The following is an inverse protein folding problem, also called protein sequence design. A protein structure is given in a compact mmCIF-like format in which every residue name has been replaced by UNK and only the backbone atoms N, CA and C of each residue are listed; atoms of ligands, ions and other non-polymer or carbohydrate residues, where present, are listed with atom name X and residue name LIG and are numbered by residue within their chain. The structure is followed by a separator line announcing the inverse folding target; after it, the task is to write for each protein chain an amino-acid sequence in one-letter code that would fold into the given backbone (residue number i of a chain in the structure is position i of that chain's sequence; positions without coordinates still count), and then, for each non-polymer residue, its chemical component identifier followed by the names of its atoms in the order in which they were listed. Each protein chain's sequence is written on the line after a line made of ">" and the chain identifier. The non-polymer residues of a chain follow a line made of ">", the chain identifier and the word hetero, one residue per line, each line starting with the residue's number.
data_IF_835102195961
#
_entry.id   IF_835102195961
#
_cell.length_a   1.000
_cell.length_b   1.000
_cell.length_c   1.000
_cell.angle_alpha   90.00
_cell.angle_beta   90.00
_cell.angle_gamma   90.00
#
_symmetry.space_group_name_H-M   'P 1'
#
loop_
_entity.id
_entity.type
_entity.pdbx_description
1 polymer ?
#
# COMPACT_ATOMS: atom_id res chain seq x y z
N UNK A 1 -1.86 -8.02 15.89
CA UNK A 1 -1.53 -7.98 15.13
C UNK A 1 -1.85 -7.29 14.23
N UNK A 2 -1.24 -6.12 13.77
CA UNK A 2 -1.77 -5.43 12.64
C UNK A 2 -2.05 -6.54 11.21
N UNK A 3 -1.15 -7.18 10.67
CA UNK A 3 -1.02 -7.93 10.13
C UNK A 3 -1.95 -8.57 9.88
N UNK A 4 -2.31 -8.94 10.84
CA UNK A 4 -3.20 -10.62 11.48
C UNK A 4 -2.60 -11.73 11.32
N UNK A 5 -1.12 -11.87 11.13
CA UNK A 5 -1.25 -13.46 11.24
C UNK A 5 -0.12 -13.33 11.69
N UNK A 6 0.35 -13.90 11.75
CA UNK A 6 1.43 -14.18 12.52
C UNK A 6 2.47 -12.68 11.55
N UNK A 7 3.00 -12.77 11.49
CA UNK A 7 4.06 -12.50 10.80
C UNK A 7 4.92 -12.69 11.47
N UNK A 8 4.86 -12.90 11.55
CA UNK A 8 6.43 -13.24 11.93
C UNK A 8 7.18 -12.29 11.36
N UNK A 9 7.24 -12.07 10.65
CA UNK A 9 8.39 -11.82 9.95
C UNK A 9 8.03 -10.21 9.53
N UNK A 10 7.02 -9.87 9.68
CA UNK A 10 6.95 -8.16 9.00
C UNK A 10 7.83 -7.47 9.88
N UNK A 11 8.53 -6.36 9.16
CA UNK A 11 9.22 -5.40 9.72
C UNK A 11 8.53 -4.01 8.81
N UNK A 12 8.11 -3.04 10.08
CA UNK A 12 7.46 -1.97 9.30
C UNK A 12 8.60 -0.89 9.67
N UNK A 13 8.69 -0.17 8.54
CA UNK A 13 9.64 0.85 8.68
C UNK A 13 9.29 1.96 8.19
N UNK A 14 9.52 2.88 8.91
CA UNK A 14 8.84 4.70 8.53
C UNK A 14 9.24 5.67 9.19
N UNK A 15 9.42 7.07 8.80
CA UNK A 15 10.00 8.02 8.99
C UNK A 15 9.26 9.23 8.97
N UNK A 16 9.11 10.23 9.97
CA UNK A 16 8.13 11.48 9.69
C UNK A 16 9.19 12.61 9.32
N UNK A 17 8.27 13.46 8.37
CA UNK A 17 8.76 14.87 8.64
C UNK A 17 8.33 15.94 8.11
N UNK A 18 7.75 17.03 8.69
CA UNK A 18 6.89 17.92 8.39
C UNK A 18 5.57 17.22 8.17
N UNK A 19 4.84 16.65 8.89
CA UNK A 19 4.04 16.15 9.08
C UNK A 19 3.35 14.78 8.29
N UNK A 20 4.58 14.49 7.48
CA UNK A 20 4.11 13.81 6.55
C UNK A 20 5.08 12.20 7.04
N UNK A 21 4.24 11.39 6.76
CA UNK A 21 4.89 10.08 6.75
C UNK A 21 5.22 9.19 6.00
N UNK A 22 6.30 8.51 5.76
CA UNK A 22 6.44 7.65 4.90
C UNK A 22 6.77 5.87 4.76
N UNK A 23 5.87 5.22 4.36
CA UNK A 23 6.15 3.66 4.93
C UNK A 23 6.60 3.21 3.64
N UNK A 24 7.59 1.77 4.73
CA UNK A 24 7.94 1.25 3.40
C UNK A 24 7.17 -0.06 3.67
N UNK A 25 6.48 -1.29 3.12
CA UNK A 25 5.65 -1.97 3.76
C UNK A 25 5.70 -3.24 2.64
N UNK A 26 5.21 -4.40 3.12
CA UNK A 26 5.55 -5.69 1.79
C UNK A 26 3.89 -6.42 2.30
N UNK A 27 3.76 -7.01 1.28
CA UNK A 27 2.43 -7.72 1.46
C UNK A 27 2.80 -8.58 -0.19
N UNK A 28 2.38 -9.83 -0.09
CA UNK A 28 2.29 -11.04 -0.93
C UNK A 28 1.59 -11.10 -2.06
N UNK A 29 1.74 -10.82 -3.20
CA UNK A 29 0.96 -10.21 -4.41
C UNK A 29 0.50 -11.48 -4.77
N UNK A 30 1.10 -12.72 -5.66
CA UNK A 30 0.61 -13.82 -5.71
C UNK A 30 1.28 -14.84 -5.11
N UNK A 31 2.32 -15.13 -5.30
CA UNK A 31 3.34 -16.10 -4.84
C UNK A 31 4.75 -15.45 -3.39
N UNK A 32 5.00 -13.86 -4.64
CA UNK A 32 5.97 -13.00 -3.66
C UNK A 32 5.80 -12.10 -3.39
N UNK A 33 6.59 -11.56 -2.48
CA UNK A 33 6.54 -9.90 -1.99
C UNK A 33 6.55 -8.64 -2.62
N UNK A 34 5.82 -8.18 -2.47
CA UNK A 34 5.97 -6.63 -3.32
C UNK A 34 6.02 -5.63 -1.82
N UNK A 35 7.20 -4.89 -2.23
CA UNK A 35 7.64 -3.54 -1.45
C UNK A 35 7.66 -2.51 -1.87
N UNK A 36 6.30 -1.98 -0.88
CA UNK A 36 6.03 -0.04 -1.27
C UNK A 36 6.50 0.43 -0.47
N UNK A 37 6.53 1.62 -1.24
CA UNK A 37 6.83 3.22 -0.30
C UNK A 37 5.56 3.64 -0.77
N UNK A 38 5.13 4.20 0.77
CA UNK A 38 3.66 5.16 0.51
C UNK A 38 4.08 6.39 1.68
N UNK A 39 3.60 7.59 1.07
CA UNK A 39 3.90 8.54 1.87
C UNK A 39 2.29 8.98 2.49
N UNK A 40 2.19 9.61 3.74
CA UNK A 40 0.77 9.72 3.94
C UNK A 40 0.97 11.09 4.58
N UNK A 41 0.09 12.05 4.22
CA UNK A 41 -0.09 13.49 4.39
C UNK A 41 -1.66 13.96 4.73
N UNK A 42 -2.20 14.32 6.44
CA UNK A 42 -3.44 14.75 7.20
C UNK A 42 -4.28 13.62 6.32
N UNK A 43 -3.99 12.19 6.47
CA UNK A 43 -4.84 11.32 6.51
C UNK A 43 -5.36 10.90 5.18
N UNK A 44 -4.29 11.07 4.54
CA UNK A 44 -4.27 10.72 2.89
C UNK A 44 -2.94 10.31 2.66
N UNK A 45 -3.11 9.70 1.65
CA UNK A 45 -1.86 9.28 0.67
C UNK A 45 -1.65 10.20 -0.47
N UNK A 46 -0.44 10.42 -0.12
CA UNK A 46 0.42 11.63 -1.16
C UNK A 46 0.60 10.80 -1.90
N UNK A 47 1.57 9.76 -1.84
CA UNK A 47 2.03 9.10 -3.25
C UNK A 47 2.44 7.92 -2.77
N UNK A 48 2.44 6.83 -3.89
CA UNK A 48 2.80 5.43 -4.08
C UNK A 48 3.75 4.53 -4.66
N UNK A 49 4.84 3.98 -4.00
CA UNK A 49 5.32 4.07 -5.69
C UNK A 49 5.60 2.55 -5.02
N UNK A 50 5.79 1.54 -6.10
CA UNK A 50 6.55 0.27 -6.05
C UNK A 50 7.57 -0.13 -6.21
N UNK A 51 8.82 -0.43 -4.86
CA UNK A 51 9.71 -0.52 -5.05
C UNK A 51 10.60 -1.86 -5.43
N UNK A 52 10.43 -2.77 -5.10
CA UNK A 52 10.21 -4.16 -5.66
C UNK A 52 9.48 -4.92 -6.13
N UNK A 53 9.65 -5.70 -6.68
CA UNK A 53 7.90 -6.17 -7.75
C UNK A 53 9.05 -7.49 -8.49
N UNK A 54 8.31 -8.56 -7.35
CA UNK A 54 9.34 -9.90 -7.69
C UNK A 54 8.41 -11.09 -8.39
N UNK A 55 7.19 -10.29 -9.08
CA UNK A 55 6.15 -11.57 -9.47
C UNK A 55 6.99 -11.70 -10.85
N UNK A 56 6.34 -12.48 -11.78
CA UNK A 56 6.99 -12.30 -13.19
C UNK A 56 5.70 -11.75 -13.71
N UNK A 57 4.55 -11.44 -13.61
CA UNK A 57 3.60 -11.42 -14.31
C UNK A 57 2.58 -9.77 -13.43
N UNK A 58 2.12 -9.26 -13.70
CA UNK A 58 1.74 -8.00 -12.96
C UNK A 58 2.04 -6.89 -13.11
N UNK A 59 3.23 -6.88 -13.71
CA UNK A 59 4.10 -5.70 -13.92
C UNK A 59 3.05 -4.15 -13.52
N UNK A 60 2.53 -4.09 -14.56
CA UNK A 60 1.59 -2.83 -14.64
C UNK A 60 1.73 -2.51 -13.04
N UNK A 61 1.31 -2.94 -12.31
CA UNK A 61 0.78 -2.44 -10.79
C UNK A 61 1.89 -1.76 -10.27
N UNK A 62 2.88 -1.93 -10.84
CA UNK A 62 4.52 -0.93 -10.85
C UNK A 62 4.56 0.03 -11.11
N UNK A 63 3.60 0.63 -12.37
CA UNK A 63 3.98 2.13 -12.80
C UNK A 63 2.88 2.76 -12.49
N UNK A 64 3.82 4.48 -12.62
CA UNK A 64 3.24 5.11 -11.73
C UNK A 64 1.45 5.40 -12.58
N UNK A 65 1.47 5.31 -13.55
CA UNK A 65 0.11 5.02 -14.19
C UNK A 65 -0.91 4.58 -12.94
N UNK A 66 -0.72 3.13 -12.38
CA UNK A 66 -1.66 2.53 -11.78
C UNK A 66 -1.16 2.94 -10.24
N UNK A 67 -0.24 3.31 -9.89
CA UNK A 67 -0.13 3.58 -8.42
C UNK A 67 -0.67 4.83 -8.13
N UNK A 68 -0.36 5.85 -9.12
CA UNK A 68 -1.08 6.99 -8.56
C UNK A 68 -2.72 7.34 -8.72
N UNK A 69 -3.06 6.12 -8.85
CA UNK A 69 -4.49 5.85 -8.40
C UNK A 69 -4.83 6.00 -6.94
N UNK A 70 -4.27 6.10 -6.52
CA UNK A 70 -3.82 5.96 -4.69
C UNK A 70 -3.64 7.59 -4.02
N UNK A 71 -3.32 8.53 -5.07
CA UNK A 71 -3.17 9.41 -4.61
C UNK A 71 -4.44 10.43 -4.07
N UNK A 72 -4.40 10.41 -3.01
CA UNK A 72 -5.44 11.54 -2.38
C UNK A 72 -6.69 10.31 -1.42
N UNK A 73 -5.89 9.52 -1.76
CA UNK A 73 -7.10 8.35 -1.23
C UNK A 73 -7.08 8.18 0.51
N UNK A 74 -8.56 8.29 1.62
CA UNK A 74 -8.39 8.12 2.44
C UNK A 74 -8.73 6.81 3.22
N UNK A 75 -9.13 6.63 4.71
CA UNK A 75 -9.84 5.75 4.87
C UNK A 75 -11.21 6.15 5.17
N UNK A 76 -12.65 6.19 5.35
CA UNK A 76 -13.99 6.27 5.06
C UNK A 76 -14.11 4.92 6.88
N UNK A 77 -15.22 5.90 7.38
CA UNK A 77 -15.72 5.61 8.43
C UNK A 77 -16.05 3.66 8.68
N UNK A 78 -15.76 3.25 7.64
CA UNK A 78 -16.38 1.72 7.72
C UNK A 78 -14.62 1.26 7.43
N UNK A 79 -13.44 1.41 7.24
CA UNK A 79 -12.56 1.54 7.23
C UNK A 79 -11.99 0.77 6.04
N UNK A 80 -12.79 1.41 5.07
CA UNK A 80 -12.49 0.90 3.56
C UNK A 80 -12.04 2.23 2.85
N UNK A 81 -11.14 2.01 1.84
CA UNK A 81 -10.58 3.22 1.44
C UNK A 81 -11.54 4.26 0.22
N UNK A 82 -11.72 5.42 -0.18
CA UNK A 82 -12.28 6.25 0.24
C UNK A 82 -12.75 5.77 -1.62
N UNK A 83 -11.47 5.65 -2.04
CA UNK A 83 -11.81 5.04 -3.76
C UNK A 83 -11.07 3.79 -3.50
N UNK A 84 -10.82 2.84 -4.42
CA UNK A 84 -10.49 1.89 -5.27
C UNK A 84 -9.91 1.89 -6.53
N UNK A 85 -8.75 1.42 -6.57
CA UNK A 85 -7.99 1.76 -7.91
C UNK A 85 -8.80 0.37 -8.49
N UNK A 86 -8.46 0.60 -9.70
CA UNK A 86 -8.93 -0.31 -11.27
C UNK A 86 -8.10 -1.43 -11.32
N UNK A 87 -8.99 -2.37 -11.47
CA UNK A 87 -8.11 -3.52 -11.46
C UNK A 87 -7.47 -4.13 -12.50
N UNK A 88 -6.66 -4.60 -12.82
CA UNK A 88 -6.20 -4.88 -14.10
C UNK A 88 -6.36 -6.42 -14.24
N UNK A 89 -6.79 -6.88 -15.32
CA UNK A 89 -7.15 -8.10 -15.77
C UNK A 89 -5.43 -9.31 -15.84
N UNK A 90 -5.21 -9.79 -15.32
CA UNK A 90 -4.52 -10.75 -15.10
C UNK A 90 -3.26 -10.22 -13.83
N UNK A 91 -3.70 -9.52 -13.08
CA UNK A 91 -2.58 -9.12 -11.85
C UNK A 91 -3.52 -8.60 -10.79
N UNK A 92 -5.05 -9.25 -10.42
CA UNK A 92 -6.56 -9.39 -9.82
C UNK A 92 -5.27 -9.45 -8.37
N UNK A 93 -4.36 -10.13 -7.70
CA UNK A 93 -3.89 -10.17 -6.51
C UNK A 93 -3.47 -9.64 -6.32
N UNK A 94 -2.00 -9.02 -7.05
CA UNK A 94 -0.88 -8.49 -7.49
C UNK A 94 -1.69 -6.28 -6.86
N UNK A 95 -2.86 -6.16 -7.56
CA UNK A 95 -4.01 -5.04 -7.08
C UNK A 95 -4.49 -5.39 -5.91
N UNK A 96 -5.23 -6.32 -5.33
CA UNK A 96 -5.02 -6.59 -4.28
C UNK A 96 -4.14 -6.08 -2.91
N UNK A 97 -3.45 -6.66 -3.33
CA UNK A 97 -2.32 -6.64 -2.19
C UNK A 97 -1.77 -4.78 -2.15
N UNK A 98 -1.59 -4.47 -3.29
CA UNK A 98 -1.07 -2.70 -2.86
C UNK A 98 -2.43 -2.13 -2.00
N UNK A 99 -3.79 -2.54 -2.41
CA UNK A 99 -4.69 -2.34 -2.01
C UNK A 99 -4.81 -2.07 -0.15
N UNK A 100 -4.34 -3.28 0.00
CA UNK A 100 -4.33 -3.71 1.37
C UNK A 100 -3.20 -2.33 2.17
N UNK A 101 -2.09 -2.82 1.13
CA UNK A 101 -0.63 -1.66 2.34
C UNK A 101 -1.06 -0.46 1.98
N UNK A 102 -1.96 0.11 0.71
CA UNK A 102 -2.32 1.46 1.39
C UNK A 102 -3.46 1.11 2.50
N UNK A 103 -4.00 0.94 2.59
CA UNK A 103 -4.83 0.66 3.79
C UNK A 103 -4.29 0.41 4.93
N UNK A 104 -3.36 -0.36 5.22
CA UNK A 104 -2.41 -0.64 6.43
C UNK A 104 -1.34 0.57 6.32
N UNK A 105 -1.39 1.37 5.38
CA UNK A 105 -0.46 2.60 5.57
C UNK A 105 -1.67 3.69 6.68
N UNK A 106 -2.39 3.91 6.17
CA UNK A 106 -3.48 4.59 6.29
C UNK A 106 -3.94 4.16 8.10
N UNK A 107 -3.60 3.13 8.30
CA UNK A 107 -4.28 2.50 9.51
C UNK A 107 -3.08 2.95 10.27
N UNK A 108 -1.92 2.83 9.89
CA UNK A 108 -1.04 3.00 11.06
C UNK A 108 -1.01 4.29 11.53
N UNK A 109 -0.82 5.29 10.06
CA UNK A 109 -1.03 6.80 10.66
C UNK A 109 -1.50 7.32 11.48
N UNK A 110 -3.48 6.99 11.08
CA UNK A 110 -4.21 6.84 12.16
C UNK A 110 -3.74 6.42 13.78
N UNK A 111 -3.24 5.63 13.98
CA UNK A 111 -2.62 5.52 15.53
C UNK A 111 -1.76 6.20 16.09
N UNK A 112 -0.92 7.72 15.35
CA UNK A 112 0.31 8.42 15.71
C UNK A 112 -0.08 9.14 16.19
#
# INVERSE_FOLDING_TARGET
>A
RLLGKRDKTTTIRYWTRNGKTAYILEEIGKVEYITTGISVKGGRIEGMRVLVYRETHGMEVARTAFTKQFNGVSVKSDSQLSRNPRNIAGATLSVRALTKLARLALYLESLR
#
